data_IF_033944787445
#
_entry.id   IF_033944787445
#
_cell.length_a   1.000
_cell.length_b   1.000
_cell.length_c   1.000
_cell.angle_alpha   90.00
_cell.angle_beta   90.00
_cell.angle_gamma   90.00
#
_symmetry.space_group_name_H-M   'P 1'
#
loop_
_entity.id
_entity.type
_entity.pdbx_description
1 polymer ?
#
# COMPACT_ATOMS: atom_id res chain seq x y z
N UNK A 1 6.16 29.94 -0.07
CA UNK A 1 6.92 28.67 1.05
C UNK A 1 7.46 27.74 0.15
N UNK A 2 8.44 27.68 -0.37
CA UNK A 2 9.15 26.91 -1.69
C UNK A 2 9.58 25.26 -0.87
N UNK A 3 8.80 24.94 -1.29
CA UNK A 3 9.30 23.52 -1.00
C UNK A 3 10.98 23.33 -1.26
N UNK A 4 11.35 22.45 -0.56
CA UNK A 4 13.08 22.56 -0.66
C UNK A 4 13.66 21.51 -1.05
N UNK A 5 12.52 21.02 -2.34
CA UNK A 5 12.64 19.75 -2.81
C UNK A 5 12.86 19.71 -4.64
N UNK A 6 14.84 20.01 -4.76
CA UNK A 6 14.87 19.52 -6.36
C UNK A 6 14.31 18.18 -6.60
N UNK A 7 14.22 17.89 -7.95
CA UNK A 7 13.46 16.51 -7.90
C UNK A 7 14.16 15.17 -7.38
N UNK A 8 13.41 14.13 -7.42
CA UNK A 8 13.76 12.76 -6.51
C UNK A 8 15.15 12.27 -6.95
N UNK A 9 15.94 13.01 -8.07
CA UNK A 9 17.00 12.64 -8.58
C UNK A 9 18.13 12.93 -7.71
N UNK A 10 17.97 14.57 -7.25
CA UNK A 10 18.71 14.75 -6.31
C UNK A 10 18.64 14.33 -4.72
N UNK A 11 17.89 14.00 -4.60
CA UNK A 11 17.31 13.31 -2.98
C UNK A 11 17.22 11.46 -3.16
N UNK A 12 18.47 10.92 -3.25
CA UNK A 12 18.40 9.37 -3.06
C UNK A 12 17.65 9.22 -1.96
N UNK A 13 17.30 7.51 -2.14
CA UNK A 13 16.64 7.50 -0.80
C UNK A 13 17.05 7.32 0.19
N UNK A 14 18.22 6.86 0.70
CA UNK A 14 19.23 7.61 1.68
C UNK A 14 18.87 8.71 2.65
N UNK A 15 19.15 9.96 1.48
CA UNK A 15 18.90 11.12 1.79
C UNK A 15 17.44 11.40 2.63
N UNK A 16 16.06 10.64 2.13
CA UNK A 16 14.67 10.95 2.66
C UNK A 16 14.77 9.87 4.04
N UNK A 17 15.58 9.02 3.89
CA UNK A 17 15.97 8.18 4.98
C UNK A 17 16.40 8.89 5.79
N UNK A 18 17.43 9.67 6.14
CA UNK A 18 18.03 10.85 6.80
C UNK A 18 17.54 11.63 7.54
N UNK A 19 16.57 12.30 6.57
CA UNK A 19 15.62 13.70 7.14
C UNK A 19 14.02 13.04 7.87
N UNK A 20 14.07 11.67 7.89
CA UNK A 20 12.88 11.51 8.30
C UNK A 20 12.61 11.42 10.31
N UNK A 21 11.68 12.71 10.11
CA UNK A 21 11.43 12.73 11.56
C UNK A 21 10.14 12.53 12.59
N UNK A 22 9.18 12.06 11.53
CA UNK A 22 8.09 11.48 12.08
C UNK A 22 7.61 10.18 11.91
N UNK A 23 7.05 9.73 12.55
CA UNK A 23 6.62 8.09 12.53
C UNK A 23 5.05 8.02 11.41
N UNK A 24 4.99 7.28 10.55
CA UNK A 24 4.36 7.38 9.37
C UNK A 24 3.99 5.63 9.49
N UNK A 25 2.09 5.62 10.34
CA UNK A 25 1.47 4.44 9.77
C UNK A 25 1.46 3.80 8.37
N UNK A 26 1.62 2.61 7.87
CA UNK A 26 1.01 2.22 6.52
C UNK A 26 0.17 1.22 7.68
N UNK A 27 -1.21 1.22 6.76
CA UNK A 27 -2.51 0.60 7.00
C UNK A 27 -2.08 -0.43 5.37
N UNK A 28 -1.70 -2.04 5.84
CA UNK A 28 -1.65 -2.73 4.72
C UNK A 28 -2.89 -3.73 4.96
N UNK A 29 -3.66 -3.74 3.90
CA UNK A 29 -5.33 -4.31 3.48
C UNK A 29 -4.86 -5.57 3.12
N UNK A 30 -4.62 -6.45 3.21
CA UNK A 30 -4.53 -7.99 2.58
C UNK A 30 -4.72 -8.89 3.73
N UNK A 31 -4.15 -10.06 3.31
CA UNK A 31 -4.71 -11.36 3.93
C UNK A 31 -3.88 -11.35 5.34
N UNK A 32 -2.88 -11.09 5.83
CA UNK A 32 -2.85 -10.76 7.28
C UNK A 32 -1.46 -10.86 7.36
N UNK A 33 -0.64 -10.76 8.07
CA UNK A 33 1.18 -10.64 8.72
C UNK A 33 1.29 -11.64 9.82
N UNK A 34 2.19 -12.13 9.46
CA UNK A 34 3.62 -12.96 10.10
C UNK A 34 4.11 -11.97 10.77
N UNK A 35 4.05 -11.27 12.03
CA UNK A 35 4.07 -10.44 12.96
C UNK A 35 6.16 -11.22 13.48
N UNK A 36 5.78 -12.38 13.59
CA UNK A 36 7.20 -12.99 13.57
C UNK A 36 8.33 -13.33 13.10
N UNK A 37 8.15 -13.03 11.97
CA UNK A 37 8.98 -12.77 11.01
C UNK A 37 10.42 -11.98 11.72
N UNK A 38 12.09 -12.59 11.01
CA UNK A 38 12.48 -11.49 11.54
C UNK A 38 12.62 -9.90 10.72
N UNK A 39 12.13 -9.63 10.10
CA UNK A 39 12.05 -8.42 9.13
C UNK A 39 10.71 -7.25 9.77
N UNK A 40 9.71 -8.19 10.61
CA UNK A 40 8.43 -7.51 10.57
C UNK A 40 8.03 -7.50 12.47
N UNK A 41 9.24 -8.60 13.14
CA UNK A 41 9.21 -8.09 14.44
C UNK A 41 9.07 -7.06 14.93
N UNK A 42 8.13 -6.54 16.27
CA UNK A 42 8.17 -5.25 16.69
C UNK A 42 8.08 -4.14 15.37
N UNK A 43 7.62 -4.67 14.17
CA UNK A 43 6.95 -3.53 13.04
C UNK A 43 5.84 -2.90 13.19
N UNK A 44 4.67 -4.30 13.46
CA UNK A 44 3.49 -4.50 13.18
C UNK A 44 2.61 -3.64 14.34
N UNK A 45 2.16 -2.53 14.51
CA UNK A 45 1.21 -1.54 15.36
C UNK A 45 0.38 -2.52 16.41
N UNK A 46 -0.45 -2.53 15.55
CA UNK A 46 -1.78 -3.52 15.58
C UNK A 46 -2.07 -4.81 14.62
N UNK A 47 -2.87 -5.46 14.89
CA UNK A 47 -3.82 -5.88 13.71
C UNK A 47 -5.38 -6.13 13.54
N UNK A 48 -6.24 -5.76 12.78
CA UNK A 48 -7.58 -5.83 12.63
C UNK A 48 -8.27 -6.72 11.48
N UNK A 49 -9.03 -7.51 11.86
CA UNK A 49 -10.01 -8.00 11.20
C UNK A 49 -10.82 -7.73 10.60
N UNK A 50 -11.69 -7.70 9.28
CA UNK A 50 -13.09 -7.46 8.44
C UNK A 50 -13.26 -8.90 9.12
N UNK A 51 -14.75 -8.74 9.45
CA UNK A 51 -15.47 -9.84 9.65
C UNK A 51 -17.11 -9.99 9.28
N UNK A 52 -17.89 -11.02 8.65
CA UNK A 52 -18.96 -10.72 8.27
C UNK A 52 -19.69 -10.97 9.41
N UNK A 53 -20.99 -9.76 9.60
CA UNK A 53 -22.08 -9.92 10.46
C UNK A 53 -23.16 -10.31 9.86
N UNK A 54 -24.83 -10.86 10.77
CA UNK A 54 -25.91 -10.84 10.02
C UNK A 54 -26.28 -9.68 9.56
N UNK A 55 -27.28 -9.90 8.50
CA UNK A 55 -27.59 -9.07 7.49
C UNK A 55 -26.52 -8.63 6.37
N UNK A 56 -25.37 -9.44 6.43
CA UNK A 56 -24.53 -9.08 5.33
C UNK A 56 -23.66 -7.64 5.84
N UNK A 57 -23.61 -7.21 6.67
CA UNK A 57 -23.04 -6.24 6.78
C UNK A 57 -21.31 -6.79 7.11
N UNK A 58 -20.46 -5.76 7.40
CA UNK A 58 -18.97 -5.87 7.68
C UNK A 58 -18.47 -5.07 9.18
N UNK A 59 -17.93 -5.90 10.16
CA UNK A 59 -17.11 -5.18 11.20
C UNK A 59 -15.80 -5.29 11.10
N UNK A 60 -14.95 -4.24 11.44
CA UNK A 60 -13.73 -4.56 11.84
C UNK A 60 -13.44 -4.52 13.37
N UNK A 61 -12.97 -5.91 14.05
CA UNK A 61 -12.37 -6.13 15.39
C UNK A 61 -10.91 -5.68 15.44
N UNK A 62 -10.88 -5.00 16.31
CA UNK A 62 -9.10 -4.47 16.34
C UNK A 62 -8.59 -5.11 16.94
N UNK A 63 -7.47 -5.72 17.45
CA UNK A 63 -6.61 -6.39 18.47
C UNK A 63 -5.13 -5.47 18.41
N UNK A 64 -5.16 -4.60 19.40
CA UNK A 64 -4.24 -4.44 19.93
C UNK A 64 -2.88 -4.89 19.93
N UNK A 65 -2.85 -6.00 20.11
CA UNK A 65 -1.72 -7.47 20.15
C UNK A 65 -1.38 -7.27 18.47
N UNK A 66 -0.52 -7.17 17.93
CA UNK A 66 -0.39 -8.02 16.36
C UNK A 66 -0.20 -9.90 16.79
N UNK A 67 -1.56 -9.95 15.61
CA UNK A 67 -1.80 -11.27 15.33
C UNK A 67 -0.54 -12.23 14.19
N UNK A 68 -0.14 -12.61 14.64
CA UNK A 68 1.06 -13.37 13.87
C UNK A 68 0.58 -14.78 13.08
N UNK A 69 -0.20 -14.35 12.18
CA UNK A 69 -1.10 -15.29 11.05
C UNK A 69 -1.24 -14.55 9.83
N UNK A 70 -0.36 -15.31 9.06
CA UNK A 70 -0.87 -14.90 7.31
C UNK A 70 -1.56 -16.04 7.26
N UNK A 71 -2.75 -15.33 7.09
CA UNK A 71 -4.13 -16.57 6.15
C UNK A 71 -3.60 -16.79 4.77
N UNK A 72 -3.23 -17.04 4.09
CA UNK A 72 -2.68 -16.99 2.85
C UNK A 72 -1.56 -18.28 3.05
N UNK A 73 -2.36 -19.35 2.70
CA UNK A 73 -1.45 -20.69 2.94
C UNK A 73 -0.56 -20.86 1.92
N UNK A 74 -0.10 -19.82 0.88
CA UNK A 74 1.22 -19.65 -0.14
C UNK A 74 1.93 -19.19 0.12
N UNK A 75 2.79 -18.86 1.11
CA UNK A 75 3.95 -18.06 1.47
C UNK A 75 3.97 -16.68 1.67
N UNK A 76 3.06 -15.99 2.27
CA UNK A 76 2.22 -15.05 3.02
C UNK A 76 2.27 -13.83 2.40
N UNK A 77 1.30 -13.70 1.63
CA UNK A 77 1.50 -12.28 0.46
C UNK A 77 0.99 -10.81 1.33
N UNK A 78 0.41 -10.65 2.53
CA UNK A 78 0.51 -9.43 3.44
C UNK A 78 1.56 -9.63 3.75
N UNK A 79 2.39 -10.59 4.45
CA UNK A 79 3.84 -10.60 5.13
C UNK A 79 4.50 -9.87 4.39
N UNK A 80 4.95 -10.34 2.52
CA UNK A 80 5.88 -10.12 1.85
C UNK A 80 5.65 -8.66 1.35
N UNK A 81 4.17 -8.34 1.38
CA UNK A 81 3.91 -6.46 1.09
C UNK A 81 4.20 -5.74 2.35
N UNK A 82 4.33 -6.02 3.56
CA UNK A 82 4.82 -5.17 4.63
C UNK A 82 5.96 -5.20 4.92
N UNK A 83 6.75 -6.54 4.19
CA UNK A 83 7.84 -6.52 4.46
C UNK A 83 8.56 -5.51 3.48
N UNK A 84 8.02 -5.11 2.13
CA UNK A 84 8.97 -4.59 1.22
C UNK A 84 8.59 -3.27 1.36
N UNK A 85 7.18 -2.80 2.55
CA UNK A 85 7.17 -1.52 2.75
C UNK A 85 8.32 -1.21 4.05
N UNK A 86 8.75 -1.69 4.48
CA UNK A 86 9.78 -1.61 5.38
C UNK A 86 10.94 -1.62 4.89
N UNK A 87 11.15 -2.07 4.04
CA UNK A 87 12.58 -2.19 2.93
C UNK A 87 12.68 -0.68 2.39
N UNK A 88 12.10 -0.34 1.84
CA UNK A 88 11.46 1.20 1.57
C UNK A 88 11.91 2.49 2.66
N UNK A 89 10.51 1.98 3.97
CA UNK A 89 10.51 2.76 4.63
C UNK A 89 10.90 2.56 6.07
N UNK A 90 12.22 2.18 6.31
CA UNK A 90 12.32 1.42 7.52
C UNK A 90 12.05 2.01 8.99
N UNK A 91 11.80 3.04 8.92
CA UNK A 91 10.77 3.29 10.33
C UNK A 91 9.46 3.68 10.27
N UNK A 92 8.48 2.97 9.00
CA UNK A 92 7.30 3.07 8.73
C UNK A 92 6.68 1.87 10.24
N UNK A 93 5.82 2.37 10.66
CA UNK A 93 4.61 1.37 11.61
C UNK A 93 3.51 1.02 10.72
N UNK A 94 3.78 -0.64 10.86
CA UNK A 94 2.56 -1.25 9.66
C UNK A 94 1.23 -1.92 11.02
N UNK A 95 0.40 -1.31 9.98
CA UNK A 95 -1.21 -1.90 10.46
C UNK A 95 -1.86 -2.61 9.91
N UNK A 96 -2.03 -3.80 10.69
CA UNK A 96 -2.46 -4.95 9.51
C UNK A 96 -3.96 -5.15 9.34
N UNK A 97 -4.58 -5.18 8.67
CA UNK A 97 -6.08 -4.86 7.98
C UNK A 97 -6.08 -6.24 7.15
N UNK A 98 -7.10 -7.03 8.29
CA UNK A 98 -7.17 -8.57 7.39
C UNK A 98 -8.41 -8.38 6.32
N UNK A 99 -8.48 -8.48 5.38
CA UNK A 99 -9.87 -8.47 4.56
C UNK A 99 -9.83 -10.03 4.13
N UNK A 100 -9.34 -10.43 3.88
CA UNK A 100 -9.48 -12.07 2.76
C UNK A 100 -9.41 -13.49 4.26
N UNK A 101 -10.43 -13.72 4.13
CA UNK A 101 -10.70 -15.16 4.68
C UNK A 101 -9.91 -16.22 4.26
N UNK A 102 -9.65 -17.20 5.57
CA UNK A 102 -9.29 -18.61 4.86
C UNK A 102 -9.35 -19.40 3.48
N UNK A 103 -8.99 -19.45 2.48
CA UNK A 103 -9.50 -20.32 1.36
C UNK A 103 -9.72 -19.56 0.53
N UNK A 104 -10.27 -18.18 0.69
CA UNK A 104 -10.76 -17.21 -0.63
C UNK A 104 -10.04 -16.13 -1.02
N UNK A 105 -10.03 -16.03 -2.55
CA UNK A 105 -9.53 -14.97 -3.24
C UNK A 105 -9.98 -13.68 -3.46
N UNK A 106 -11.50 -13.75 -3.14
CA UNK A 106 -12.23 -12.86 -3.23
C UNK A 106 -12.66 -12.23 -2.33
N UNK A 107 -12.31 -11.34 -2.44
CA UNK A 107 -12.69 -10.23 -1.43
C UNK A 107 -14.00 -9.57 -1.46
N UNK A 108 -15.16 -9.53 -0.42
CA UNK A 108 -16.11 -8.93 -1.05
C UNK A 108 -16.35 -7.01 -0.68
N UNK A 109 -16.86 -6.40 -1.80
CA UNK A 109 -16.46 -4.79 -2.09
C UNK A 109 -16.85 -4.22 -0.88
N UNK A 110 -18.06 -5.07 -0.05
CA UNK A 110 -18.67 -4.14 1.50
C UNK A 110 -17.44 -4.54 2.60
N UNK A 111 -16.64 -5.59 2.25
CA UNK A 111 -15.59 -6.23 3.63
C UNK A 111 -13.93 -5.16 3.23
N UNK A 112 -13.96 -4.84 2.06
CA UNK A 112 -13.06 -4.02 1.61
C UNK A 112 -13.54 -2.50 1.85
N UNK A 113 -14.80 -2.23 1.59
CA UNK A 113 -15.18 -1.00 2.37
C UNK A 113 -15.14 -0.82 3.17
N UNK A 114 -15.33 -1.98 4.42
CA UNK A 114 -15.11 -1.59 5.84
C UNK A 114 -13.75 -1.57 6.86
N UNK A 115 -12.63 -2.04 5.76
CA UNK A 115 -11.13 -1.98 6.07
C UNK A 115 -10.60 -0.59 5.86
N UNK A 116 -11.43 0.12 4.34
CA UNK A 116 -11.06 1.15 4.08
C UNK A 116 -11.35 2.54 5.49
N UNK A 117 -12.84 2.22 5.72
CA UNK A 117 -13.65 2.89 6.71
C UNK A 117 -12.60 2.89 8.05
N UNK A 118 -12.05 2.03 8.47
CA UNK A 118 -11.46 1.66 9.43
C UNK A 118 -9.92 2.54 9.37
N UNK A 119 -9.47 2.65 8.15
CA UNK A 119 -7.97 3.14 8.04
C UNK A 119 -7.75 4.58 7.59
N UNK A 120 -8.93 4.84 7.19
CA UNK A 120 -9.56 6.35 6.45
C UNK A 120 -9.81 7.03 8.30
N UNK A 121 -10.42 6.33 9.00
CA UNK A 121 -10.58 7.49 10.34
C UNK A 121 -9.42 6.80 11.26
N UNK A 122 -8.62 6.20 11.26
CA UNK A 122 -7.44 6.14 12.08
C UNK A 122 -6.78 7.10 12.11
N UNK A 123 -5.83 7.41 13.81
CA UNK A 123 -5.31 8.46 13.20
C UNK A 123 -3.93 8.13 13.19
N UNK A 124 -3.12 7.34 13.67
CA UNK A 124 -1.77 7.11 13.31
C UNK A 124 -1.31 6.74 11.58
N UNK A 125 -2.54 6.19 10.83
CA UNK A 125 -2.68 5.66 9.51
C UNK A 125 -2.64 7.07 8.36
N UNK A 126 -1.36 7.54 7.75
CA UNK A 126 -1.13 7.99 7.00
C UNK A 126 -0.92 7.60 5.15
N UNK A 127 -0.76 6.38 5.35
CA UNK A 127 -0.34 5.58 3.78
C UNK A 127 -1.72 4.70 4.14
N UNK A 128 -1.82 4.35 2.57
CA UNK A 128 -3.02 2.90 2.91
C UNK A 128 -2.87 2.48 1.33
N UNK A 129 -2.05 0.87 1.90
CA UNK A 129 -1.54 0.14 1.15
C UNK A 129 -3.06 -1.17 0.20
N UNK A 130 -3.36 -1.07 -0.73
CA UNK A 130 -4.42 -1.97 -1.57
C UNK A 130 -3.65 -2.68 -2.37
N UNK A 131 -3.15 -3.89 -2.40
CA UNK A 131 -2.47 -5.23 -3.18
C UNK A 131 -3.91 -6.19 -3.22
N UNK A 132 -5.07 -5.64 -3.24
CA UNK A 132 -6.22 -6.10 -3.18
C UNK A 132 -7.03 -5.86 -4.83
N UNK A 133 -7.03 -6.59 -5.65
CA UNK A 133 -7.72 -5.95 -7.07
C UNK A 133 -9.26 -6.66 -6.88
N UNK A 134 -10.61 -5.39 -7.07
CA UNK A 134 -11.34 -5.60 -7.03
C UNK A 134 -11.91 -6.26 -8.62
N UNK A 135 -12.84 -6.83 -8.34
CA UNK A 135 -13.49 -7.73 -9.11
C UNK A 135 -14.47 -6.40 -9.88
N UNK A 136 -14.79 -6.32 -11.64
CA UNK A 136 -15.32 -5.35 -11.80
C UNK A 136 -16.50 -5.58 -11.79
N UNK A 137 -17.46 -7.14 -11.28
CA UNK A 137 -18.58 -7.16 -10.82
C UNK A 137 -19.30 -6.90 -9.61
N UNK A 138 -18.27 -6.06 -8.86
CA UNK A 138 -18.91 -5.21 -7.22
C UNK A 138 -19.72 -4.16 -8.00
N UNK A 139 -20.73 -4.76 -7.03
CA UNK A 139 -22.27 -3.57 -6.62
C UNK A 139 -21.79 -2.50 -5.88
N UNK A 140 -20.49 -2.40 -5.24
CA UNK A 140 -20.28 -1.35 -4.39
C UNK A 140 -19.27 -0.29 -4.31
N UNK A 141 -19.26 0.10 -5.29
CA UNK A 141 -18.40 1.04 -5.92
C UNK A 141 -18.43 2.07 -4.70
N UNK A 142 -19.73 2.59 -4.63
CA UNK A 142 -20.01 4.17 -3.39
C UNK A 142 -19.73 4.15 -2.08
N UNK A 143 -19.61 2.47 -1.95
CA UNK A 143 -18.86 2.56 -0.79
C UNK A 143 -17.33 2.39 -0.61
N UNK A 144 -16.66 2.06 -1.59
CA UNK A 144 -15.25 2.37 -2.18
C UNK A 144 -14.55 3.94 -2.52
N UNK A 145 -15.55 4.46 -3.31
CA UNK A 145 -15.60 5.59 -3.29
C UNK A 145 -15.58 6.50 -1.88
N UNK A 146 -16.75 6.40 -1.31
CA UNK A 146 -16.53 7.44 -0.15
C UNK A 146 -15.91 7.03 0.55
N UNK A 147 -15.28 6.32 1.32
CA UNK A 147 -14.05 6.03 1.93
C UNK A 147 -12.36 6.27 1.39
N UNK A 148 -12.40 6.38 0.25
CA UNK A 148 -11.40 6.73 -0.35
C UNK A 148 -11.33 8.37 -0.61
N UNK A 149 -12.27 9.01 -0.98
CA UNK A 149 -12.60 10.32 -0.32
C UNK A 149 -12.67 10.63 0.81
N UNK A 150 -12.71 9.97 1.45
CA UNK A 150 -12.80 10.56 3.01
C UNK A 150 -11.19 10.49 3.81
N UNK A 151 -10.64 9.23 3.01
CA UNK A 151 -9.10 8.85 3.29
C UNK A 151 -8.27 10.42 2.63
N UNK A 152 -8.62 10.66 1.37
CA UNK A 152 -8.09 11.77 0.65
C UNK A 152 -8.41 13.47 1.71
N UNK A 153 -9.28 13.36 2.08
CA UNK A 153 -9.85 14.44 3.14
C UNK A 153 -8.85 14.43 4.22
N UNK A 154 -8.65 13.76 4.85
CA UNK A 154 -7.92 13.57 6.00
C UNK A 154 -6.45 13.51 5.63
N UNK A 155 -6.02 13.80 4.52
CA UNK A 155 -4.25 14.15 4.28
C UNK A 155 -3.71 12.14 4.23
N UNK A 156 -4.49 11.55 3.68
CA UNK A 156 -4.00 9.70 3.77
C UNK A 156 -4.23 9.36 2.00
N UNK A 157 -2.97 8.95 2.05
CA UNK A 157 -2.32 8.66 0.43
C UNK A 157 -2.92 7.12 0.68
N UNK A 158 -3.89 7.04 -0.68
CA UNK A 158 -3.91 5.70 -1.04
C UNK A 158 -3.30 5.21 -2.15
N UNK A 159 -2.60 3.77 -1.70
CA UNK A 159 -1.72 3.01 -3.11
C UNK A 159 -2.54 1.80 -3.45
N UNK A 160 -2.85 1.80 -4.37
CA UNK A 160 -3.77 0.76 -5.21
C UNK A 160 -2.94 -0.02 -6.39
N UNK A 161 -3.52 -1.44 -6.16
CA UNK A 161 -2.07 -2.19 -7.14
C UNK A 161 -3.38 -2.17 -8.26
N UNK A 162 -2.94 -2.17 -9.79
CA UNK A 162 -3.89 -2.64 -10.69
C UNK A 162 -3.99 -3.92 -10.70
N UNK A 163 -5.16 -4.73 -11.41
CA UNK A 163 -5.58 -5.84 -11.15
C UNK A 163 -4.23 -6.66 -12.42
N UNK A 164 -4.30 -8.52 -11.48
CA UNK A 164 -3.10 -8.92 -12.29
C UNK A 164 -4.03 -9.59 -13.31
N UNK A 165 -5.61 -9.45 -13.41
CA UNK A 165 -5.93 -10.06 -14.73
C UNK A 165 -6.26 -8.80 -15.82
N UNK A 166 -5.91 -7.27 -15.86
CA UNK A 166 -5.77 -6.53 -16.37
C UNK A 166 -7.53 -6.06 -16.65
N UNK A 167 -8.01 -6.10 -15.57
CA UNK A 167 -9.67 -5.75 -15.35
C UNK A 167 -9.33 -4.46 -14.81
N UNK A 168 -10.47 -3.01 -15.58
CA UNK A 168 -10.03 -1.72 -14.59
C UNK A 168 -11.30 -1.82 -13.70
N UNK A 169 -11.27 -1.16 -12.60
CA UNK A 169 -11.91 -1.15 -11.69
C UNK A 169 -11.34 -0.50 -10.51
N UNK A 170 -12.51 0.15 -9.38
CA UNK A 170 -12.18 0.69 -8.46
C UNK A 170 -11.12 -0.20 -7.61
N UNK A 171 -10.26 0.43 -6.49
CA UNK A 171 -10.21 2.03 -6.01
C UNK A 171 -8.79 2.29 -7.23
N UNK A 172 -8.23 1.62 -8.28
CA UNK A 172 -7.26 2.01 -9.23
C UNK A 172 -7.16 3.17 -9.95
N UNK A 173 -8.98 3.00 -10.52
CA UNK A 173 -8.90 4.30 -11.42
C UNK A 173 -9.84 5.46 -10.73
N UNK A 174 -9.37 5.48 -9.64
CA UNK A 174 -9.76 7.18 -9.11
C UNK A 174 -8.67 7.76 -8.94
N UNK A 175 -8.93 9.29 -9.58
CA UNK A 175 -7.62 10.51 -9.81
C UNK A 175 -6.80 10.54 -8.31
N UNK A 176 -7.90 10.73 -7.35
CA UNK A 176 -7.25 10.83 -5.68
C UNK A 176 -6.49 9.55 -5.26
N UNK A 177 -6.44 8.41 -6.02
CA UNK A 177 -5.21 7.13 -5.81
C UNK A 177 -4.40 7.10 -6.58
N UNK A 178 -3.26 6.65 -6.21
CA UNK A 178 -2.15 6.13 -6.76
C UNK A 178 -1.87 4.87 -7.20
N UNK A 179 -2.29 5.11 -8.70
CA UNK A 179 -2.28 3.64 -8.98
C UNK A 179 -1.35 2.81 -9.64
N UNK A 180 -0.91 1.54 -9.37
CA UNK A 180 0.58 1.28 -9.82
C UNK A 180 0.19 -0.25 -10.72
N UNK A 181 1.02 -0.18 -11.52
CA UNK A 181 1.52 -1.52 -12.04
C UNK A 181 2.72 -2.07 -12.01
N UNK A 182 3.65 -4.16 -11.81
CA UNK A 182 4.51 -4.34 -11.62
C UNK A 182 4.90 -3.39 -13.12
N UNK A 183 6.22 -3.59 -12.75
CA UNK A 183 7.09 -3.76 -14.48
C UNK A 183 8.43 -4.30 -13.35
N UNK A 184 9.69 -4.61 -14.31
CA UNK A 184 11.19 -4.94 -13.90
C UNK A 184 12.22 -3.59 -14.18
N UNK A 185 12.05 -2.70 -12.70
CA UNK A 185 12.62 -1.56 -13.11
C UNK A 185 13.72 -1.18 -12.13
N UNK A 186 13.91 -2.84 -11.30
CA UNK A 186 15.09 -2.76 -10.36
C UNK A 186 14.81 -2.09 -9.47
N UNK A 187 15.86 -2.31 -7.99
CA UNK A 187 15.59 -1.80 -7.00
C UNK A 187 15.46 -0.49 -6.75
N UNK A 188 14.01 -0.63 -6.09
CA UNK A 188 12.68 0.51 -5.42
C UNK A 188 12.36 1.62 -6.55
N UNK A 189 12.75 1.33 -7.82
CA UNK A 189 12.94 2.14 -9.30
C UNK A 189 10.90 2.42 -9.39
N UNK A 190 10.73 3.78 -8.99
CA UNK A 190 9.50 3.92 -9.85
C UNK A 190 9.25 4.98 -11.46
N UNK A 191 8.44 4.46 -12.47
CA UNK A 191 8.23 5.39 -13.66
C UNK A 191 6.68 5.58 -13.75
N UNK A 192 6.52 7.18 -14.10
CA UNK A 192 5.21 8.13 -14.38
C UNK A 192 5.14 7.59 -16.17
N UNK A 193 3.91 6.98 -16.61
CA UNK A 193 3.09 6.34 -17.79
C UNK A 193 1.86 5.77 -17.31
N UNK A 194 0.94 6.20 -18.37
CA UNK A 194 -0.36 5.70 -18.07
C UNK A 194 -0.08 4.08 -18.60
N UNK A 195 -0.13 2.85 -18.03
CA UNK A 195 -0.71 1.96 -18.38
C UNK A 195 -1.85 1.29 -17.62
N UNK A 196 -3.20 1.51 -18.98
CA UNK A 196 -4.42 0.92 -18.61
C UNK A 196 -5.00 2.63 -17.76
N UNK A 197 -5.52 1.79 -16.28
CA UNK A 197 -6.02 2.85 -15.20
C UNK A 197 -5.08 3.58 -14.39
N UNK A 198 -3.70 2.65 -14.25
CA UNK A 198 -2.69 3.05 -13.41
C UNK A 198 -1.43 3.55 -13.94
N UNK A 199 -1.30 5.26 -13.31
CA UNK A 199 -0.33 5.96 -13.87
C UNK A 199 0.92 5.62 -13.53
N UNK A 200 1.62 4.61 -12.62
CA UNK A 200 2.76 4.75 -11.78
C UNK A 200 2.70 2.75 -12.80
N UNK A 201 4.08 2.50 -12.66
CA UNK A 201 5.29 1.83 -13.04
C UNK A 201 5.89 1.76 -11.81
N UNK A 202 6.22 0.45 -10.95
CA UNK A 202 6.99 0.11 -10.02
C UNK A 202 7.61 -1.04 -9.98
N UNK A 203 8.45 -1.47 -9.59
CA UNK A 203 9.44 -2.44 -9.18
C UNK A 203 8.82 -3.69 -8.44
N UNK A 204 8.05 -4.16 -9.28
CA UNK A 204 6.75 -5.71 -9.01
C UNK A 204 6.98 -7.11 -9.96
N UNK A 205 8.46 -7.22 -10.32
CA UNK A 205 8.63 -8.23 -11.31
C UNK A 205 10.26 -8.69 -10.08
N UNK A 206 10.06 -10.33 -10.16
CA UNK A 206 11.40 -11.21 -9.64
C UNK A 206 11.79 -10.58 -8.61
N UNK A 207 10.84 -10.04 -7.40
CA UNK A 207 11.05 -8.70 -6.28
C UNK A 207 11.57 -10.12 -5.17
N UNK A 208 13.00 -10.04 -3.96
CA UNK A 208 12.40 -11.14 -3.15
C UNK A 208 11.82 -9.80 -2.27
N UNK A 209 11.03 -10.66 -1.29
CA UNK A 209 10.09 -10.50 -0.44
C UNK A 209 10.27 -11.30 0.71
N UNK A 210 9.86 -10.97 1.85
CA UNK A 210 9.78 -11.76 3.08
C UNK A 210 8.77 -12.89 3.04
N UNK A 211 8.97 -14.31 3.58
CA UNK A 211 7.70 -14.87 3.36
C UNK A 211 7.31 -15.28 4.58
N UNK A 212 6.19 -15.56 5.29
CA UNK A 212 5.14 -16.24 6.01
C UNK A 212 6.25 -17.13 6.84
N UNK A 213 6.69 -17.67 8.17
CA UNK A 213 6.82 -18.49 8.53
C UNK A 213 8.80 -18.55 8.43
N UNK A 214 9.55 -16.92 8.09
CA UNK A 214 10.74 -17.18 7.92
C UNK A 214 11.28 -17.21 6.16
N UNK A 215 12.94 -16.42 5.96
CA UNK A 215 13.25 -16.25 4.92
C UNK A 215 12.55 -15.69 3.70
N UNK A 216 12.82 -15.73 2.39
CA UNK A 216 12.70 -14.88 1.59
C UNK A 216 12.45 -15.66 0.01
N UNK A 217 11.41 -15.20 -0.36
CA UNK A 217 11.22 -15.76 -1.66
C UNK A 217 10.92 -14.67 -2.95
N UNK A 218 11.57 -14.98 -4.45
CA UNK A 218 11.48 -14.30 -5.46
C UNK A 218 10.04 -13.77 -6.08
N UNK A 219 9.45 -12.83 -5.80
CA UNK A 219 7.66 -12.59 -6.12
C UNK A 219 7.69 -11.56 -7.33
N UNK A 220 6.25 -11.70 -7.62
CA UNK A 220 6.34 -10.91 -9.39
C UNK A 220 4.39 -10.58 -9.24
N UNK A 221 4.15 -9.48 -9.03
CA UNK A 221 2.97 -8.90 -9.64
C UNK A 221 2.34 -7.68 -8.97
N UNK A 222 1.54 -7.00 -9.80
CA UNK A 222 1.52 -5.52 -9.38
C UNK A 222 0.97 -5.33 -7.72
N UNK A 223 0.78 -6.13 -6.60
CA UNK A 223 0.84 -6.00 -5.17
C UNK A 223 2.15 -5.44 -4.89
N UNK A 224 2.81 -6.25 -4.98
CA UNK A 224 4.63 -5.71 -4.99
C UNK A 224 5.12 -4.33 -5.03
N UNK A 225 4.54 -4.25 -6.79
CA UNK A 225 5.17 -2.64 -7.04
C UNK A 225 4.17 -1.63 -5.94
N UNK A 226 2.77 -1.95 -5.59
CA UNK A 226 1.88 -1.09 -5.19
C UNK A 226 2.79 -0.92 -3.41
N UNK A 227 3.46 -2.45 -2.97
CA UNK A 227 4.02 -1.94 -1.85
C UNK A 227 5.09 -1.36 -1.46
N UNK A 228 6.25 -1.08 -2.92
CA UNK A 228 6.96 -0.34 -3.13
C UNK A 228 6.46 1.00 -2.95
N UNK A 229 5.88 1.26 -4.00
CA UNK A 229 5.12 2.96 -3.85
C UNK A 229 4.81 3.11 -2.61
N UNK A 230 4.09 2.55 -2.15
CA UNK A 230 3.65 2.85 -0.58
C UNK A 230 4.61 3.00 0.39
N UNK A 231 5.82 2.31 0.26
CA UNK A 231 6.98 2.69 0.85
C UNK A 231 7.87 4.06 0.39
N UNK A 232 7.38 4.46 -0.43
CA UNK A 232 7.87 5.48 -1.50
C UNK A 232 6.83 6.61 -0.72
N UNK A 233 6.06 6.83 -0.70
CA UNK A 233 5.13 7.72 -0.13
C UNK A 233 5.55 8.01 1.58
N UNK A 234 5.51 6.72 1.91
CA UNK A 234 6.09 6.60 3.59
C UNK A 234 6.95 7.76 3.63
N UNK A 235 8.11 7.42 3.11
CA UNK A 235 9.41 7.89 3.23
C UNK A 235 9.15 9.33 3.17
N UNK A 236 8.37 10.13 1.90
CA UNK A 236 7.82 11.13 1.57
C UNK A 236 7.59 12.09 2.94
N UNK A 237 6.21 11.31 3.35
CA UNK A 237 5.75 11.60 4.55
C UNK A 237 6.71 11.69 5.89
N UNK A 238 6.84 10.86 5.82
CA UNK A 238 8.42 10.99 7.11
C UNK A 238 9.44 11.93 7.40
N UNK A 239 9.80 12.35 5.46
CA UNK A 239 10.70 13.57 5.74
C UNK A 239 9.78 14.83 5.73
N UNK A 240 8.53 14.65 4.93
CA UNK A 240 7.97 16.20 5.08
C UNK A 240 6.28 15.78 5.71
N UNK A 241 6.32 15.54 7.25
CA UNK A 241 4.74 15.06 7.06
C UNK A 241 3.20 16.26 7.12
N UNK A 242 3.60 17.62 6.71
CA UNK A 242 2.26 18.03 6.11
C UNK A 242 2.38 18.37 4.42
N UNK A 243 2.71 17.15 4.09
CA UNK A 243 2.38 16.74 2.61
C UNK A 243 1.36 16.18 2.35
N UNK A 244 0.59 16.93 1.50
CA UNK A 244 -0.86 16.13 0.98
C UNK A 244 -0.74 15.28 0.43
N UNK A 245 -1.70 14.65 -0.12
CA UNK A 245 -1.65 13.24 -0.91
C UNK A 245 -1.44 13.57 -2.28
N UNK A 246 -2.25 14.94 -2.95
CA UNK A 246 -1.78 15.42 -3.83
C UNK A 246 -0.02 15.42 -4.27
N UNK A 247 0.42 16.40 -3.25
CA UNK A 247 1.88 16.68 -3.01
C UNK A 247 2.69 15.40 -3.28
N UNK A 248 2.12 14.06 -2.52
CA UNK A 248 3.04 13.30 -2.11
C UNK A 248 2.69 12.85 -3.53
N UNK A 249 1.79 12.56 -4.80
CA UNK A 249 1.46 12.06 -5.87
C UNK A 249 2.57 12.65 -7.12
N UNK A 250 2.39 14.03 -6.47
CA UNK A 250 3.30 14.82 -7.70
C UNK A 250 4.56 14.69 -7.67
N UNK A 251 5.55 14.69 -6.36
CA UNK A 251 6.92 14.45 -6.32
C UNK A 251 7.11 13.05 -6.39
N UNK A 252 5.95 11.95 -6.39
CA UNK A 252 6.85 10.43 -6.76
C UNK A 252 6.72 10.48 -8.64
N UNK A 253 5.98 11.44 -9.15
CA UNK A 253 5.70 11.30 -10.71
C UNK A 253 6.61 12.68 -10.42
N UNK A 254 7.55 13.42 -10.22
CA UNK A 254 8.62 14.30 -10.41
C UNK A 254 9.70 13.59 -10.30
N UNK A 255 9.47 12.87 -9.34
CA UNK A 255 10.98 11.50 -9.11
C UNK A 255 10.85 10.62 -9.98
N UNK A 256 10.26 10.37 -10.97
CA UNK A 256 9.98 9.14 -11.38
C UNK A 256 10.86 8.80 -12.65
N UNK A 257 11.28 8.02 -13.01
CA UNK A 257 12.69 7.61 -14.33
C UNK A 257 11.72 7.83 -15.16
N UNK A 258 12.84 8.36 -16.25
CA UNK A 258 12.56 8.29 -17.65
C UNK A 258 11.35 9.61 -18.49
N UNK A 259 11.33 10.42 -17.00
CA UNK A 259 11.22 11.93 -17.83
C UNK A 259 12.01 12.78 -18.84
N UNK A 260 13.02 12.44 -18.70
CA UNK A 260 14.38 13.48 -19.68
C UNK A 260 15.08 12.50 -20.36
N UNK A 261 14.25 11.06 -20.90
CA UNK A 261 14.60 10.67 -22.08
C UNK A 261 13.90 11.08 -23.75
N UNK A 262 13.28 11.63 -23.46
CA UNK A 262 12.30 12.00 -24.41
C UNK A 262 11.96 13.69 -24.96
N UNK A 263 13.23 14.26 -24.62
CA UNK A 263 13.54 16.04 -25.05
C UNK A 263 14.20 15.58 -26.19
#
# INVERSE_FOLDING_TARGET
MTLPFRAMEDLGLDALRSRWTHPVGVAVIDSGIDCEHPELRGRVAESARVTPQEGGAFQVVRHPEPLSQDLFTQGGHGTAIAGLVLRVAPRARIHDIRVVNPGGILVDARALAAALKFAALHEDIRVINLSIAADASWSNEHGIRRWVDEAYRRGKVVVASLSNRKRQGPPVDFPDVIGVHGADLGAYGIRYGPCLTAEFQSWGDRIPAPSAGGGESLRGGNSFAAAVTSGLAALLLGASPDLTPFQVKSLLKEGALGQHEDR
#
